data_IF_700473926392
#
_entry.id   IF_700473926392
#
_cell.length_a   1.000
_cell.length_b   1.000
_cell.length_c   1.000
_cell.angle_alpha   90.00
_cell.angle_beta   90.00
_cell.angle_gamma   90.00
#
_symmetry.space_group_name_H-M   'P 1'
#
loop_
_entity.id
_entity.type
_entity.pdbx_description
1 polymer ?
#
# COMPACT_ATOMS: atom_id res chain seq x y z
N UNK A 1 -7.88 15.35 0.96
CA UNK A 1 -9.53 16.30 0.53
C UNK A 1 -10.11 16.09 2.16
N UNK A 2 -10.77 16.93 2.37
CA UNK A 2 -11.88 17.10 3.77
C UNK A 2 -13.14 17.39 3.58
N UNK A 3 -13.69 16.69 4.58
CA UNK A 3 -15.50 17.31 4.13
C UNK A 3 -15.90 18.48 4.80
N UNK A 4 -16.71 19.05 4.16
CA UNK A 4 -17.04 20.63 4.10
C UNK A 4 -18.43 21.01 5.70
N UNK A 5 -18.79 19.43 5.54
CA UNK A 5 -19.59 19.99 6.18
C UNK A 5 -21.01 20.10 5.64
N UNK A 6 -21.02 20.15 4.23
CA UNK A 6 -21.89 21.02 3.14
C UNK A 6 -22.30 19.83 2.39
N UNK A 7 -23.37 19.33 1.55
CA UNK A 7 -23.81 18.47 0.83
C UNK A 7 -24.15 19.43 -0.78
N UNK A 8 -24.03 18.80 -1.78
CA UNK A 8 -24.71 19.02 -3.01
C UNK A 8 -25.77 18.55 -2.98
N UNK A 9 -26.12 19.31 -4.14
CA UNK A 9 -27.44 19.40 -4.37
C UNK A 9 -28.00 17.90 -4.58
N UNK A 10 -27.45 17.13 -5.12
CA UNK A 10 -27.30 15.24 -5.14
C UNK A 10 -27.53 14.41 -3.89
N UNK A 11 -27.40 15.19 -2.38
CA UNK A 11 -27.05 15.14 -1.43
C UNK A 11 -25.90 14.10 -0.98
N UNK A 12 -24.92 14.33 -1.95
CA UNK A 12 -23.05 14.29 -1.83
C UNK A 12 -22.57 14.94 -0.97
N UNK A 13 -22.03 14.33 -0.04
CA UNK A 13 -20.75 15.89 1.26
C UNK A 13 -19.84 16.11 -0.06
N UNK A 14 -19.83 17.35 0.64
CA UNK A 14 -18.63 18.76 -0.07
C UNK A 14 -17.09 17.73 0.54
N UNK A 15 -16.57 17.89 -0.95
CA UNK A 15 -14.82 17.98 -0.14
C UNK A 15 -13.85 18.98 -0.20
N UNK A 16 -13.16 19.83 0.61
CA UNK A 16 -12.35 21.08 0.00
C UNK A 16 -10.50 20.25 0.20
N UNK A 17 -9.79 20.81 -0.60
CA UNK A 17 -8.35 20.49 -0.15
C UNK A 17 -8.38 21.16 0.92
N UNK A 18 -7.19 20.63 1.96
CA UNK A 18 -5.99 20.83 2.76
C UNK A 18 -5.82 22.11 2.74
N UNK A 19 -5.54 23.07 3.30
CA UNK A 19 -4.95 24.48 2.91
C UNK A 19 -3.32 24.09 3.27
N UNK A 20 -3.02 23.73 4.54
CA UNK A 20 -2.08 23.63 5.69
C UNK A 20 -1.96 22.23 5.61
N UNK A 21 -0.97 21.88 4.74
CA UNK A 21 -0.54 20.42 4.58
C UNK A 21 0.85 20.01 4.05
N UNK A 22 1.68 19.69 4.39
CA UNK A 22 2.82 19.44 3.49
C UNK A 22 3.57 17.90 3.57
N UNK A 23 4.00 17.51 2.27
CA UNK A 23 4.69 16.12 2.22
C UNK A 23 6.40 16.18 1.91
N UNK A 24 7.17 15.59 2.82
CA UNK A 24 8.51 15.64 2.41
C UNK A 24 9.06 14.40 2.46
N UNK A 25 9.87 14.10 2.02
CA UNK A 25 11.11 12.64 2.46
C UNK A 25 12.22 12.81 1.29
N UNK A 26 12.54 11.48 1.98
CA UNK A 26 14.16 10.86 0.99
C UNK A 26 13.89 9.51 0.71
N UNK A 27 14.19 9.53 -0.30
CA UNK A 27 14.31 8.66 -1.63
C UNK A 27 15.96 8.15 -1.99
N UNK A 28 15.91 6.36 -1.86
CA UNK A 28 17.23 6.12 -2.11
C UNK A 28 17.10 5.27 -2.56
N UNK A 29 18.27 4.73 -3.51
CA UNK A 29 18.33 3.47 -4.39
C UNK A 29 19.58 3.11 -4.23
N UNK A 30 19.63 1.66 -4.20
CA UNK A 30 21.41 1.35 -4.41
C UNK A 30 21.31 -0.24 -5.11
N UNK A 31 21.98 -0.38 -5.46
CA UNK A 31 22.67 -2.08 -6.08
C UNK A 31 24.16 -2.18 -6.50
N UNK A 32 23.78 -3.51 -6.27
CA UNK A 32 25.69 -3.91 -6.37
C UNK A 32 25.49 -5.54 -6.25
N UNK A 33 26.62 -5.75 -7.49
CA UNK A 33 26.63 -6.89 -8.37
C UNK A 33 28.16 -7.68 -7.93
N UNK A 34 27.94 -8.36 -6.69
CA UNK A 34 29.34 -8.74 -5.76
C UNK A 34 29.99 -10.23 -6.66
N UNK A 35 29.04 -10.52 -7.65
CA UNK A 35 29.71 -11.78 -8.48
C UNK A 35 28.85 -11.62 -9.76
N UNK A 36 29.30 -12.29 -11.06
CA UNK A 36 28.43 -12.35 -12.02
C UNK A 36 26.94 -12.67 -12.32
N UNK A 37 26.70 -13.95 -11.26
CA UNK A 37 25.56 -14.26 -10.56
C UNK A 37 24.40 -14.19 -10.01
N UNK A 38 25.16 -12.69 -8.93
CA UNK A 38 24.64 -12.25 -8.24
C UNK A 38 24.32 -10.91 -8.10
N UNK A 39 23.20 -10.32 -7.88
CA UNK A 39 22.63 -8.83 -7.58
C UNK A 39 21.72 -8.81 -6.89
N UNK A 40 22.23 -7.39 -5.81
CA UNK A 40 21.35 -7.11 -4.92
C UNK A 40 21.23 -6.00 -5.04
N UNK A 41 19.76 -5.32 -5.22
CA UNK A 41 19.14 -4.60 -5.01
C UNK A 41 18.46 -3.69 -3.50
N UNK A 42 17.77 -2.55 -3.69
CA UNK A 42 17.02 -2.34 -2.41
C UNK A 42 16.92 -0.51 -2.99
N UNK A 43 15.83 -0.36 -2.53
CA UNK A 43 15.11 0.93 -2.81
C UNK A 43 14.41 1.44 -1.19
N UNK A 44 14.27 2.85 -0.92
CA UNK A 44 13.95 2.72 0.42
C UNK A 44 13.29 4.35 0.33
N UNK A 45 11.93 4.42 0.50
CA UNK A 45 11.39 6.03 0.58
C UNK A 45 10.56 6.13 1.72
N UNK A 46 11.50 6.88 2.63
CA UNK A 46 11.26 7.65 3.90
C UNK A 46 10.31 9.11 3.53
N UNK A 47 9.27 8.68 4.56
CA UNK A 47 8.10 10.52 4.04
C UNK A 47 7.94 11.03 5.41
N UNK A 48 7.27 12.14 5.61
CA UNK A 48 6.61 12.71 6.69
C UNK A 48 5.30 13.39 5.94
N UNK A 49 4.26 12.77 6.37
CA UNK A 49 2.89 13.47 5.52
C UNK A 49 2.08 14.21 6.25
N UNK A 50 2.00 15.55 6.99
CA UNK A 50 1.79 16.45 8.13
C UNK A 50 0.27 17.04 7.32
N UNK A 51 -0.83 17.17 8.04
CA UNK A 51 -1.78 18.38 7.63
C UNK A 51 -1.54 19.01 8.91
N UNK A 52 -1.83 20.55 9.20
CA UNK A 52 -1.47 21.58 10.11
C UNK A 52 -2.87 22.45 10.17
N UNK A 53 -3.63 22.16 11.62
CA UNK A 53 -4.49 23.40 11.78
C UNK A 53 -5.74 22.84 10.99
N UNK A 54 -6.31 21.44 11.05
CA UNK A 54 -8.21 21.18 10.06
C UNK A 54 -8.96 21.09 11.46
N UNK A 55 -10.50 21.19 10.79
CA UNK A 55 -11.40 20.50 11.42
C UNK A 55 -11.99 19.87 10.56
N UNK A 56 -11.72 18.06 11.09
CA UNK A 56 -12.83 16.96 11.20
C UNK A 56 -14.55 17.54 10.87
N UNK A 57 -15.35 17.48 10.15
CA UNK A 57 -16.59 17.37 10.01
C UNK A 57 -17.04 16.19 10.57
N UNK A 58 -17.08 16.23 11.46
CA UNK A 58 -17.57 14.32 12.33
C UNK A 58 -18.77 13.97 12.15
N UNK A 59 -19.60 13.05 11.32
CA UNK A 59 -20.95 13.11 11.31
C UNK A 59 -21.48 12.48 12.95
N UNK A 60 -23.08 12.94 13.83
CA UNK A 60 -23.39 12.69 14.83
C UNK A 60 -24.63 11.81 14.28
N UNK A 61 -24.97 10.47 15.14
CA UNK A 61 -25.85 10.00 15.42
C UNK A 61 -26.47 9.15 14.31
N UNK A 62 -25.52 8.80 12.86
CA UNK A 62 -25.86 8.58 11.72
C UNK A 62 -26.86 9.67 10.89
N UNK A 63 -27.03 10.61 11.55
CA UNK A 63 -27.63 11.23 10.71
C UNK A 63 -26.94 12.54 9.61
N UNK A 64 -27.28 13.21 9.35
CA UNK A 64 -27.29 14.50 8.22
C UNK A 64 -26.24 15.80 9.38
N UNK A 65 -26.19 15.58 10.83
CA UNK A 65 -25.54 16.60 11.80
C UNK A 65 -23.87 16.30 11.63
N UNK A 66 -23.17 17.36 11.73
CA UNK A 66 -21.89 17.42 12.11
C UNK A 66 -21.59 18.25 13.02
N UNK A 67 -20.08 17.76 13.53
CA UNK A 67 -19.69 18.18 14.81
C UNK A 67 -18.30 18.53 14.21
N UNK A 68 -17.97 19.53 14.46
CA UNK A 68 -16.86 20.38 14.21
C UNK A 68 -15.72 19.63 15.17
N UNK A 69 -14.46 19.16 15.07
CA UNK A 69 -13.42 18.84 15.58
C UNK A 69 -12.32 19.05 15.35
N UNK A 70 -11.22 19.57 15.83
CA UNK A 70 -10.08 20.52 16.19
C UNK A 70 -9.06 19.98 15.95
N UNK A 71 -7.99 19.70 14.82
CA UNK A 71 -6.44 19.32 15.10
C UNK A 71 -5.60 20.12 15.15
N UNK A 72 -4.72 20.37 15.74
CA UNK A 72 -3.54 21.08 15.58
C UNK A 72 -2.71 20.92 14.45
N UNK A 73 -2.67 19.77 14.41
CA UNK A 73 -1.84 18.24 13.38
C UNK A 73 -2.37 17.38 13.93
N UNK A 74 -1.91 16.29 12.29
CA UNK A 74 -2.04 15.03 12.10
C UNK A 74 -1.54 14.16 10.91
N UNK A 75 -1.36 12.70 10.76
CA UNK A 75 -0.78 12.23 9.64
C UNK A 75 -1.92 12.11 8.60
N UNK A 76 -1.66 12.88 7.07
CA UNK A 76 -2.32 12.33 5.72
C UNK A 76 -2.54 10.91 6.13
N UNK A 77 -3.93 10.42 5.75
CA UNK A 77 -4.41 9.21 5.21
C UNK A 77 -3.71 8.56 3.95
N UNK A 78 -3.67 7.36 3.96
CA UNK A 78 -3.20 6.69 3.13
C UNK A 78 -1.36 7.14 2.46
N UNK A 79 -0.93 7.47 3.47
CA UNK A 79 0.47 8.19 3.28
C UNK A 79 1.03 7.30 4.56
N UNK A 80 2.02 5.90 3.82
CA UNK A 80 2.89 5.61 4.87
C UNK A 80 4.35 6.65 4.97
N UNK A 81 4.42 6.31 6.35
CA UNK A 81 5.91 7.11 6.75
C UNK A 81 7.00 6.31 6.05
N UNK A 82 7.14 5.26 5.26
CA UNK A 82 8.42 4.25 5.09
C UNK A 82 7.63 3.11 3.89
N UNK A 83 8.27 3.12 2.92
CA UNK A 83 7.95 1.99 1.76
C UNK A 83 9.57 1.54 1.55
N UNK A 84 9.27 -0.02 2.13
CA UNK A 84 11.22 -0.76 1.41
C UNK A 84 10.92 -1.43 0.43
N UNK A 85 11.40 -1.57 -0.50
CA UNK A 85 11.75 -2.96 -1.24
C UNK A 85 13.35 -3.76 -1.32
N UNK A 86 13.46 -4.75 -1.38
CA UNK A 86 14.56 -5.68 -1.69
C UNK A 86 14.95 -6.35 -2.84
N UNK A 87 15.69 -6.54 -3.50
CA UNK A 87 15.46 -7.79 -4.60
C UNK A 87 17.09 -8.32 -4.25
N UNK A 88 17.09 -9.69 -4.59
CA UNK A 88 17.95 -10.86 -4.52
C UNK A 88 17.76 -11.25 -6.21
N UNK A 89 18.74 -11.22 -7.20
CA UNK A 89 18.47 -11.55 -8.25
C UNK A 89 19.84 -12.54 -8.58
N UNK A 90 19.32 -13.98 -8.90
CA UNK A 90 20.58 -14.64 -9.09
C UNK A 90 19.99 -15.60 -10.79
N UNK A 91 21.08 -15.21 -11.31
CA UNK A 91 21.47 -16.13 -12.59
C UNK A 91 22.07 -16.93 -12.95
N UNK A 92 22.01 -18.65 -13.27
CA UNK A 92 23.01 -19.05 -13.50
C UNK A 92 22.94 -20.48 -14.66
N UNK A 93 23.33 -20.16 -15.93
CA UNK A 93 23.06 -21.73 -16.44
C UNK A 93 21.46 -21.28 -17.65
N UNK A 94 21.01 -20.00 -18.16
CA UNK A 94 19.55 -20.13 -17.97
C UNK A 94 18.37 -19.64 -17.11
N UNK A 95 18.83 -20.44 -15.93
CA UNK A 95 18.02 -20.11 -14.84
C UNK A 95 18.10 -18.65 -14.49
N UNK A 96 17.19 -17.91 -13.88
CA UNK A 96 16.75 -16.65 -13.21
C UNK A 96 16.09 -17.10 -12.11
N UNK A 97 16.06 -16.38 -10.82
CA UNK A 97 15.64 -16.76 -9.73
C UNK A 97 15.64 -14.93 -9.18
N UNK A 98 14.35 -14.39 -9.38
CA UNK A 98 14.47 -13.02 -8.03
C UNK A 98 13.51 -13.02 -7.20
N UNK A 99 13.95 -12.37 -6.01
CA UNK A 99 13.17 -12.93 -5.04
C UNK A 99 13.36 -10.81 -4.43
N UNK A 100 11.76 -10.91 -4.22
CA UNK A 100 11.78 -9.59 -4.23
C UNK A 100 10.92 -9.41 -2.96
N UNK A 101 11.25 -8.37 -1.41
CA UNK A 101 10.36 -7.88 -0.54
C UNK A 101 10.28 -6.81 -0.44
N UNK A 102 8.78 -6.76 -0.12
CA UNK A 102 8.25 -5.51 -0.23
C UNK A 102 8.02 -4.85 1.34
N UNK A 103 8.02 -3.78 1.93
CA UNK A 103 7.85 -3.71 3.27
C UNK A 103 6.63 -2.28 3.08
N UNK A 104 5.40 -1.77 3.93
CA UNK A 104 5.14 -1.04 3.79
C UNK A 104 4.46 -0.54 5.30
N UNK A 105 5.28 0.78 5.86
CA UNK A 105 4.67 0.70 7.28
C UNK A 105 3.30 1.12 7.23
N UNK A 106 2.78 1.60 8.81
CA UNK A 106 1.09 2.01 8.76
C UNK A 106 0.66 3.03 7.90
N UNK A 107 -0.59 2.76 7.89
CA UNK A 107 -0.99 3.68 7.09
C UNK A 107 -2.89 3.91 7.49
N UNK A 108 -2.70 5.32 8.16
CA UNK A 108 -3.80 6.23 8.42
C UNK A 108 -5.43 5.60 7.68
N UNK A 109 -6.63 5.84 7.60
CA UNK A 109 -8.15 5.15 6.98
C UNK A 109 -8.00 6.53 7.07
N UNK A 110 -7.55 7.28 7.72
CA UNK A 110 -8.43 8.63 7.77
C UNK A 110 -7.82 10.03 8.39
N UNK A 111 -7.63 11.41 8.16
CA UNK A 111 -6.70 12.23 9.00
C UNK A 111 -6.74 12.49 10.14
N UNK A 112 -7.24 11.60 10.71
CA UNK A 112 -7.31 11.85 12.62
C UNK A 112 -6.05 11.49 13.16
N UNK A 113 -5.18 10.71 12.41
CA UNK A 113 -4.01 10.03 13.01
C UNK A 113 -4.33 9.03 14.25
N UNK A 114 -5.52 8.26 13.84
CA UNK A 114 -6.17 7.54 15.19
C UNK A 114 -5.59 5.57 14.57
N UNK A 115 -5.45 5.60 15.47
CA UNK A 115 -4.59 4.20 15.23
C UNK A 115 -5.45 3.21 15.39
N UNK A 116 -6.24 2.79 15.88
CA UNK A 116 -7.49 2.05 15.93
C UNK A 116 -8.53 2.39 14.28
N UNK A 117 -8.35 3.38 13.32
CA UNK A 117 -8.38 3.92 11.81
C UNK A 117 -7.67 3.57 11.51
N UNK A 118 -7.04 2.27 11.41
CA UNK A 118 -5.40 2.36 10.40
C UNK A 118 -5.32 0.71 9.81
N UNK A 119 -4.39 0.57 8.78
CA UNK A 119 -4.17 -0.41 8.33
C UNK A 119 -2.40 -0.84 9.02
N UNK A 120 -2.24 -1.84 9.20
CA UNK A 120 -1.22 -2.22 10.23
C UNK A 120 0.00 -2.16 9.27
N UNK A 121 1.40 -2.08 9.70
CA UNK A 121 2.44 -2.52 8.02
C UNK A 121 2.64 -3.90 8.30
N UNK A 122 2.67 -3.81 7.20
CA UNK A 122 2.71 -5.26 6.55
C UNK A 122 4.19 -6.02 5.75
N UNK A 123 4.48 -6.91 5.14
CA UNK A 123 5.39 -7.03 4.65
C UNK A 123 5.03 -8.06 3.40
N UNK A 124 5.76 -8.01 2.24
CA UNK A 124 5.67 -9.24 1.20
C UNK A 124 6.24 -9.68 0.63
N UNK A 125 6.64 -10.70 0.21
CA UNK A 125 7.95 -11.52 -0.11
C UNK A 125 7.10 -12.36 -1.98
N UNK A 126 7.93 -11.75 -2.74
CA UNK A 126 7.67 -12.88 -4.23
C UNK A 126 8.61 -13.27 -4.25
N UNK A 127 8.66 -14.56 -5.41
CA UNK A 127 9.46 -15.33 -5.81
C UNK A 127 9.36 -15.58 -7.46
N UNK A 128 9.84 -14.87 -8.25
CA UNK A 128 10.52 -15.12 -9.79
C UNK A 128 11.00 -16.11 -10.26
N UNK A 129 11.09 -17.48 -10.99
CA UNK A 129 11.87 -18.54 -11.09
C UNK A 129 11.74 -18.47 -12.71
N UNK A 130 12.58 -18.38 -13.48
CA UNK A 130 12.55 -18.82 -14.82
C UNK A 130 13.67 -19.30 -15.26
N UNK A 131 13.24 -20.32 -16.95
CA UNK A 131 14.32 -21.01 -17.35
C UNK A 131 14.31 -20.61 -19.13
N UNK A 132 15.09 -20.08 -19.31
CA UNK A 132 15.14 -19.85 -20.79
C UNK A 132 16.25 -21.35 -21.32
N UNK A 133 15.51 -21.53 -22.42
CA UNK A 133 15.88 -22.34 -22.88
C UNK A 133 16.13 -21.84 -24.53
N UNK A 134 17.72 -22.22 -25.06
CA UNK A 134 18.04 -22.09 -26.69
C UNK A 134 18.46 -23.06 -27.20
N UNK A 135 17.74 -23.39 -27.96
CA UNK A 135 18.11 -24.78 -28.95
C UNK A 135 19.17 -24.31 -29.68
N UNK A 136 20.31 -25.46 -29.35
CA UNK A 136 21.33 -25.04 -30.56
C UNK A 136 20.82 -25.24 -31.89
N UNK A 137 20.29 -26.16 -32.45
CA UNK A 137 19.68 -26.17 -33.83
C UNK A 137 18.33 -24.94 -33.47
N UNK A 138 18.14 -24.36 -34.23
CA UNK A 138 17.07 -23.75 -34.90
C UNK A 138 15.81 -25.23 -35.30
N UNK A 139 15.19 -25.82 -34.47
CA UNK A 139 13.78 -26.47 -34.50
C UNK A 139 12.40 -25.60 -34.90
N UNK A 140 12.15 -25.64 -35.62
CA UNK A 140 10.86 -25.00 -35.93
C UNK A 140 10.96 -23.55 -36.19
N UNK A 141 11.90 -22.81 -36.45
CA UNK A 141 12.40 -21.37 -36.39
C UNK A 141 12.42 -20.80 -35.16
N UNK A 142 12.11 -21.57 -33.68
CA UNK A 142 12.47 -21.00 -32.43
C UNK A 142 13.49 -21.10 -31.99
N UNK A 143 13.92 -19.12 -31.81
CA UNK A 143 14.63 -18.99 -30.96
C UNK A 143 14.67 -19.40 -29.54
N UNK A 144 13.83 -19.31 -29.15
CA UNK A 144 14.10 -19.04 -27.74
C UNK A 144 12.79 -19.58 -27.19
N UNK A 145 12.69 -20.30 -25.95
CA UNK A 145 11.88 -21.04 -25.10
C UNK A 145 11.71 -20.21 -23.79
N UNK A 146 10.95 -19.52 -22.55
CA UNK A 146 10.79 -19.39 -21.49
C UNK A 146 10.11 -19.28 -20.39
N UNK A 147 9.98 -20.47 -19.81
CA UNK A 147 9.52 -21.01 -18.64
C UNK A 147 9.59 -20.02 -18.01
N UNK A 148 8.16 -19.84 -16.69
CA UNK A 148 8.39 -18.89 -15.60
C UNK A 148 7.39 -19.62 -14.88
N UNK A 149 7.92 -19.67 -13.19
CA UNK A 149 7.28 -19.50 -12.07
C UNK A 149 7.29 -18.52 -11.06
N UNK A 150 5.93 -17.90 -11.02
CA UNK A 150 5.82 -16.38 -10.01
C UNK A 150 4.77 -17.49 -8.93
N UNK A 151 5.85 -17.14 -7.56
CA UNK A 151 5.54 -18.00 -6.43
C UNK A 151 4.74 -16.42 -5.42
N UNK A 152 3.51 -15.83 -5.13
CA UNK A 152 3.51 -14.81 -4.66
C UNK A 152 2.76 -15.06 -3.51
N UNK A 153 3.47 -13.99 -2.62
CA UNK A 153 3.27 -14.08 -1.11
C UNK A 153 3.66 -15.74 -0.12
N UNK A 154 5.07 -15.81 -0.57
CA UNK A 154 5.50 -17.32 -0.28
C UNK A 154 5.30 -16.87 1.14
N UNK A 155 5.12 -16.57 2.18
CA UNK A 155 4.94 -16.85 3.70
C UNK A 155 3.42 -16.73 3.80
N UNK A 156 2.79 -16.87 2.98
CA UNK A 156 1.27 -16.83 3.19
C UNK A 156 0.75 -15.77 4.28
N UNK A 157 1.41 -14.75 4.11
CA UNK A 157 1.07 -13.43 4.96
C UNK A 157 -0.42 -12.61 4.77
N UNK A 158 -1.65 -12.72 5.64
CA UNK A 158 -2.65 -11.94 5.29
C UNK A 158 -2.54 -10.75 6.25
N UNK A 159 -2.65 -9.68 4.66
CA UNK A 159 -2.63 -8.30 5.06
C UNK A 159 -4.18 -7.46 4.48
N UNK A 160 -4.28 -6.07 4.45
CA UNK A 160 -4.58 -5.41 3.53
C UNK A 160 -4.01 -4.38 3.53
N UNK A 161 -4.53 -3.98 1.92
CA UNK A 161 -3.24 -2.78 1.36
C UNK A 161 -3.95 -1.46 1.30
N UNK A 162 -5.37 -1.82 1.41
CA UNK A 162 -6.38 -1.06 1.40
C UNK A 162 -7.76 -1.08 2.03
N UNK A 163 -8.43 -0.21 2.55
CA UNK A 163 -9.98 0.04 3.52
C UNK A 163 -10.48 1.19 3.29
N UNK A 164 -11.37 1.30 4.27
CA UNK A 164 -12.11 2.43 4.60
C UNK A 164 -12.68 2.20 5.70
N UNK A 165 -12.96 3.84 6.46
CA UNK A 165 -13.51 3.97 7.70
C UNK A 165 -14.65 4.47 7.98
N UNK A 166 -15.49 4.86 8.11
CA UNK A 166 -17.16 4.90 8.45
C UNK A 166 -16.79 5.36 9.76
N UNK A 167 -17.67 6.66 10.22
CA UNK A 167 -17.64 6.98 11.74
C UNK A 167 -18.26 7.74 12.03
N UNK A 168 -19.03 7.62 13.06
CA UNK A 168 -20.34 8.22 13.78
C UNK A 168 -19.92 8.73 15.09
N UNK A 169 -20.61 9.84 15.64
CA UNK A 169 -20.68 10.42 17.30
C UNK A 169 -21.80 9.78 17.78
N UNK A 170 -21.63 8.55 18.77
CA UNK A 170 -23.32 8.68 19.31
C UNK A 170 -23.05 10.37 20.46
N UNK A 171 -24.09 10.55 20.14
CA UNK A 171 -24.22 12.01 21.32
C UNK A 171 -25.18 12.06 22.14
N UNK A 172 -25.44 10.89 23.25
CA UNK A 172 -26.22 10.72 24.14
C UNK A 172 -25.92 11.91 25.70
N UNK A 173 -25.23 12.30 25.64
CA UNK A 173 -24.68 12.98 26.68
C UNK A 173 -23.57 14.06 26.82
N UNK A 174 -23.57 14.49 25.44
CA UNK A 174 -22.41 15.61 25.21
C UNK A 174 -20.74 15.17 25.23
N UNK A 175 -20.44 13.85 25.68
CA UNK A 175 -19.07 13.39 25.49
C UNK A 175 -18.60 12.93 23.75
N UNK A 176 -18.22 13.89 23.04
CA UNK A 176 -18.52 13.11 21.60
C UNK A 176 -17.09 12.48 21.49
N UNK A 177 -15.73 11.95 21.84
CA UNK A 177 -14.34 12.11 21.78
C UNK A 177 -14.69 10.35 22.24
N UNK A 178 -15.66 9.90 23.34
CA UNK A 178 -15.80 8.58 24.26
C UNK A 178 -16.73 7.86 23.69
N UNK A 179 -17.86 8.52 22.68
CA UNK A 179 -18.90 7.51 22.11
C UNK A 179 -18.84 7.45 20.80
N UNK A 180 -17.73 7.29 20.20
CA UNK A 180 -17.28 7.17 18.67
C UNK A 180 -17.49 5.82 17.90
N UNK A 181 -18.97 5.75 16.81
CA UNK A 181 -18.68 4.28 16.51
C UNK A 181 -17.58 4.62 15.68
N UNK A 182 -17.27 3.05 15.53
CA UNK A 182 -16.58 3.42 14.03
C UNK A 182 -16.33 1.45 13.34
N UNK A 183 -17.28 1.74 11.98
CA UNK A 183 -16.86 0.73 11.07
C UNK A 183 -15.83 0.74 9.90
N UNK A 184 -15.41 -0.18 10.16
CA UNK A 184 -13.94 -0.54 9.52
C UNK A 184 -14.08 -1.82 8.80
N UNK A 185 -14.10 -1.58 6.67
CA UNK A 185 -14.01 -2.05 5.82
C UNK A 185 -12.28 -2.81 5.61
N UNK A 186 -11.74 -3.45 5.88
CA UNK A 186 -10.41 -3.77 4.64
C UNK A 186 -10.60 -4.62 3.47
N UNK A 187 -9.68 -4.47 2.81
CA UNK A 187 -9.74 -5.17 1.35
C UNK A 187 -8.71 -6.22 1.20
N UNK A 188 -8.52 -7.62 2.30
CA UNK A 188 -7.69 -8.25 2.07
C UNK A 188 -6.64 -8.55 0.41
N UNK A 189 -5.52 -8.98 0.68
CA UNK A 189 -4.54 -9.16 -0.20
C UNK A 189 -4.49 -10.85 -0.33
N UNK A 190 -4.47 -11.22 -1.39
CA UNK A 190 -4.17 -12.73 -1.86
C UNK A 190 -3.48 -13.16 -1.07
N UNK A 191 -3.42 -14.31 -0.64
CA UNK A 191 -2.26 -15.26 0.06
C UNK A 191 -1.36 -15.90 -0.64
N UNK A 192 -0.44 -17.05 -0.47
CA UNK A 192 0.20 -17.66 -1.27
C UNK A 192 -0.79 -17.75 -2.23
N UNK A 193 0.32 -18.03 -3.58
CA UNK A 193 -0.29 -18.29 -5.04
C UNK A 193 1.01 -18.65 -5.86
N UNK A 194 0.68 -18.91 -6.40
CA UNK A 194 1.63 -19.79 -7.98
C UNK A 194 0.91 -19.55 -9.24
N UNK A 195 1.97 -18.97 -10.03
CA UNK A 195 1.55 -18.19 -11.53
C UNK A 195 2.63 -19.45 -12.47
N UNK A 196 2.28 -19.79 -13.59
CA UNK A 196 3.06 -20.65 -14.17
C UNK A 196 2.40 -19.53 -15.83
N UNK A 197 3.72 -19.69 -16.31
CA UNK A 197 4.12 -18.52 -17.95
C UNK A 197 5.17 -20.00 -18.92
N UNK A 198 4.29 -19.31 -19.90
CA UNK A 198 5.74 -19.72 -21.30
C UNK A 198 5.57 -19.07 -22.04
N UNK A 199 6.46 -18.16 -22.53
CA UNK A 199 6.97 -17.85 -23.63
C UNK A 199 8.03 -17.74 -24.60
N UNK A 200 7.88 -17.73 -25.97
CA UNK A 200 8.24 -18.20 -27.25
C UNK A 200 8.42 -17.47 -28.51
N UNK A 201 10.29 -17.34 -28.70
CA UNK A 201 10.27 -16.61 -29.66
C UNK A 201 11.01 -17.37 -30.79
N UNK A 202 10.66 -16.72 -31.81
CA UNK A 202 10.64 -17.41 -33.51
C UNK A 202 11.92 -16.68 -33.99
#
# INVERSE_FOLDING_TARGET
FVQTGEKSDIGENLTTNIKNSYRMGAELEAGWSPLSWLTVEGNAALSRNVIKDFDEMASVNFDDSFRKIHYNHSTLAFSPSAILNGFLDLHYKGIKTVWHTNFVSRQYLDNTENITRSLPCYSQTNVNISYSLRPAKRLIGLKEAIFGVNLNNIFNRHYAASGGVYSTILDNDGHPNENRYTQLGFIPMAGFNVMGSVAVKF
#
